data_IF_920331467179
#
_entry.id   IF_920331467179
#
_cell.length_a   1.000
_cell.length_b   1.000
_cell.length_c   1.000
_cell.angle_alpha   90.00
_cell.angle_beta   90.00
_cell.angle_gamma   90.00
#
_symmetry.space_group_name_H-M   'P 1'
#
loop_
_entity.id
_entity.type
_entity.pdbx_description
1 polymer ?
#
# COMPACT_ATOMS: atom_id res chain seq x y z
N UNK A 1 -18.48 -6.78 13.79
CA UNK A 1 -17.25 -8.53 13.61
C UNK A 1 -15.89 -7.97 12.62
N UNK A 2 -14.98 -8.37 12.51
CA UNK A 2 -13.90 -8.41 11.53
C UNK A 2 -14.49 -9.33 10.22
N UNK A 3 -13.95 -8.67 9.16
CA UNK A 3 -14.44 -9.28 7.94
C UNK A 3 -12.73 -9.89 7.62
N UNK A 4 -11.78 -9.54 8.06
CA UNK A 4 -10.29 -9.76 7.28
C UNK A 4 -9.30 -10.24 8.90
N UNK A 5 -8.74 -11.37 8.56
CA UNK A 5 -8.05 -11.62 9.40
C UNK A 5 -6.36 -11.01 9.53
N UNK A 6 -5.76 -11.28 8.01
CA UNK A 6 -4.83 -10.46 7.80
C UNK A 6 -5.00 -9.49 6.77
N UNK A 7 -4.53 -8.52 6.33
CA UNK A 7 -4.70 -7.48 5.47
C UNK A 7 -3.07 -7.00 4.94
N UNK A 8 -2.77 -6.44 3.65
CA UNK A 8 -2.02 -6.02 3.12
C UNK A 8 -2.38 -4.47 2.53
N UNK A 9 -2.11 -3.52 3.55
CA UNK A 9 -2.39 -2.03 3.22
C UNK A 9 -1.32 -1.45 2.80
N UNK A 10 -1.62 -1.24 0.89
CA UNK A 10 -0.99 -0.19 0.48
C UNK A 10 -0.88 1.21 0.16
N UNK A 11 -0.31 2.29 0.84
CA UNK A 11 -0.59 3.23 0.82
C UNK A 11 0.37 4.32 -0.26
N UNK A 12 0.08 5.04 -0.80
CA UNK A 12 0.94 6.34 -1.35
C UNK A 12 1.97 6.85 -0.69
N UNK A 13 3.28 7.14 -1.32
CA UNK A 13 4.44 8.08 -0.77
C UNK A 13 3.76 9.33 -0.84
N UNK A 14 3.05 9.70 -1.84
CA UNK A 14 2.70 11.25 -1.63
C UNK A 14 1.28 11.52 -0.58
N UNK A 15 0.68 10.45 -0.58
CA UNK A 15 -0.37 10.81 0.95
C UNK A 15 0.39 10.95 2.30
N UNK A 16 1.69 10.60 2.58
CA UNK A 16 2.45 10.66 3.56
C UNK A 16 3.00 12.63 3.62
N UNK A 17 3.01 13.08 2.54
CA UNK A 17 3.35 14.19 1.97
C UNK A 17 2.83 15.51 2.69
N UNK A 18 1.06 15.03 2.45
CA UNK A 18 0.46 16.20 3.38
C UNK A 18 0.01 17.11 2.29
N UNK A 19 0.03 18.30 2.45
CA UNK A 19 -0.01 19.33 1.91
C UNK A 19 1.42 20.25 1.21
N UNK A 20 2.63 19.05 1.47
CA UNK A 20 4.03 19.38 1.45
C UNK A 20 4.61 18.76 0.29
N UNK A 21 5.49 19.45 -0.76
CA UNK A 21 5.45 19.00 -1.96
C UNK A 21 6.67 17.94 -1.89
N UNK A 22 7.07 17.84 -1.09
CA UNK A 22 8.39 16.86 -0.40
C UNK A 22 8.67 16.17 0.80
N UNK A 23 8.83 15.34 1.23
CA UNK A 23 9.28 14.77 2.17
C UNK A 23 7.83 14.21 2.79
N UNK A 24 7.79 14.20 4.42
CA UNK A 24 6.36 13.35 4.99
C UNK A 24 6.17 14.49 6.45
N UNK A 25 4.99 14.69 6.15
CA UNK A 25 3.92 15.51 7.32
C UNK A 25 3.95 14.01 8.60
N UNK A 26 4.64 14.99 9.51
CA UNK A 26 4.08 14.35 10.85
C UNK A 26 2.75 13.82 11.33
N UNK A 27 1.75 15.09 11.12
CA UNK A 27 0.27 14.94 11.23
C UNK A 27 -0.04 13.71 10.26
N UNK A 28 0.08 13.66 9.21
CA UNK A 28 0.07 12.62 8.31
C UNK A 28 0.39 10.98 8.82
N UNK A 29 1.52 11.02 9.13
CA UNK A 29 2.22 9.82 9.66
C UNK A 29 1.83 9.56 10.98
N UNK A 30 1.39 10.46 12.23
CA UNK A 30 0.47 10.24 13.53
C UNK A 30 -0.92 9.71 12.81
N UNK A 31 -1.69 10.45 12.08
CA UNK A 31 -3.13 10.02 11.72
C UNK A 31 -2.61 8.31 11.19
N UNK A 32 -2.00 8.12 10.16
CA UNK A 32 -2.16 6.87 9.72
C UNK A 32 -1.57 5.83 11.08
N UNK A 33 -0.34 6.23 11.88
CA UNK A 33 0.01 5.42 12.85
C UNK A 33 -1.43 4.69 13.94
N UNK A 34 -2.14 5.96 14.16
CA UNK A 34 -3.43 5.62 15.27
C UNK A 34 -4.21 4.84 14.06
N UNK A 35 -4.30 5.05 13.07
CA UNK A 35 -5.85 4.32 12.59
C UNK A 35 -4.74 2.78 11.92
N UNK A 36 -3.78 2.52 11.90
CA UNK A 36 -3.14 1.31 12.32
C UNK A 36 -3.36 0.86 13.25
N UNK A 37 -2.81 1.45 14.52
CA UNK A 37 -2.72 1.07 16.07
C UNK A 37 -4.63 0.32 16.12
N UNK A 38 -5.06 1.05 16.10
CA UNK A 38 -7.01 0.60 16.11
C UNK A 38 -7.10 -0.27 15.58
N UNK A 39 -6.94 -0.51 14.02
CA UNK A 39 -7.38 -2.37 13.75
C UNK A 39 -6.04 -2.69 13.93
N UNK A 40 -5.06 -3.17 14.67
CA UNK A 40 -4.19 -3.88 14.93
C UNK A 40 -4.57 -4.54 16.48
N UNK A 41 -5.30 -3.40 17.43
CA UNK A 41 -5.58 -3.68 18.94
C UNK A 41 -7.10 -4.44 18.94
N UNK A 42 -7.70 -4.80 17.55
CA UNK A 42 -8.84 -5.40 16.84
C UNK A 42 -8.33 -6.97 16.60
N UNK A 43 -7.06 -7.19 16.70
CA UNK A 43 -6.42 -8.35 16.56
C UNK A 43 -5.81 -8.81 14.81
N UNK A 44 -6.25 -7.69 14.16
CA UNK A 44 -5.77 -8.62 12.76
C UNK A 44 -4.16 -8.06 12.48
N UNK A 45 -3.92 -9.31 11.95
CA UNK A 45 -2.54 -9.10 11.22
C UNK A 45 -2.14 -8.16 9.92
N UNK A 46 -1.39 -7.12 10.36
CA UNK A 46 -1.01 -5.82 9.05
C UNK A 46 -0.12 -6.18 8.49
N UNK A 47 0.36 -5.89 6.88
CA UNK A 47 1.24 -5.94 6.44
C UNK A 47 1.19 -4.27 5.57
N UNK A 48 2.24 -3.98 5.09
CA UNK A 48 2.04 -2.56 4.79
C UNK A 48 3.24 -2.22 3.60
N UNK A 49 2.78 -2.02 2.59
CA UNK A 49 3.55 -1.00 0.89
C UNK A 49 3.68 0.12 1.12
N UNK A 50 4.46 0.82 1.16
CA UNK A 50 4.15 2.47 0.89
C UNK A 50 5.03 2.98 -0.29
N UNK A 51 4.50 3.68 -1.23
CA UNK A 51 5.21 3.79 -2.25
C UNK A 51 6.57 5.65 -1.70
N UNK A 52 7.56 5.57 -2.80
CA UNK A 52 8.10 6.58 -2.50
C UNK A 52 7.91 7.93 -3.27
N UNK A 53 7.14 8.16 -3.70
CA UNK A 53 6.91 9.00 -4.73
C UNK A 53 6.58 10.77 -4.45
N UNK A 54 6.80 10.80 -2.58
CA UNK A 54 6.96 12.19 -1.86
C UNK A 54 8.20 12.04 -2.01
N UNK A 55 9.19 10.89 -2.15
CA UNK A 55 10.58 12.07 -1.42
C UNK A 55 11.92 11.92 -2.98
N UNK A 56 10.72 10.58 -3.91
CA UNK A 56 11.64 10.87 -5.20
C UNK A 56 10.82 9.85 -6.16
N UNK A 57 10.91 10.17 -7.52
CA UNK A 57 9.55 9.97 -8.51
C UNK A 57 10.50 9.39 -9.41
N UNK A 58 10.92 7.95 -9.83
CA UNK A 58 11.84 7.68 -10.65
C UNK A 58 11.37 8.33 -12.47
N UNK A 59 9.72 8.60 -12.48
CA UNK A 59 9.85 8.97 -14.43
C UNK A 59 9.84 10.45 -14.15
N UNK A 60 9.85 11.29 -13.06
CA UNK A 60 10.29 12.50 -13.02
C UNK A 60 12.01 12.73 -13.14
N UNK A 61 12.23 11.28 -12.49
CA UNK A 61 14.18 11.44 -12.36
C UNK A 61 14.76 11.47 -14.24
N UNK A 62 13.83 10.89 -15.13
CA UNK A 62 14.18 10.82 -15.77
C UNK A 62 14.14 11.98 -16.59
N UNK A 63 13.20 13.06 -16.20
CA UNK A 63 13.42 14.14 -17.43
C UNK A 63 14.83 15.02 -16.27
N UNK A 64 14.96 14.81 -15.51
CA UNK A 64 16.18 15.13 -15.08
C UNK A 64 17.41 14.30 -15.11
N UNK A 65 17.12 13.62 -16.13
CA UNK A 65 18.50 13.26 -17.06
C UNK A 65 19.23 12.12 -16.16
N UNK A 66 18.32 11.02 -15.31
CA UNK A 66 18.51 9.67 -14.73
C UNK A 66 18.17 8.76 -15.85
N UNK A 67 18.96 7.78 -16.17
CA UNK A 67 18.22 6.44 -16.53
C UNK A 67 17.47 5.57 -15.88
N UNK A 68 16.16 4.93 -16.13
CA UNK A 68 15.22 4.26 -15.87
C UNK A 68 15.50 3.67 -14.47
N UNK A 69 16.41 3.07 -14.83
CA UNK A 69 17.03 1.73 -13.53
C UNK A 69 17.22 1.98 -12.54
N UNK A 70 18.24 3.81 -12.47
CA UNK A 70 18.76 4.45 -11.77
C UNK A 70 17.32 5.26 -10.58
N UNK A 71 16.38 5.54 -11.66
CA UNK A 71 15.70 6.38 -11.05
C UNK A 71 14.37 5.35 -9.92
N UNK A 72 14.08 4.03 -10.58
CA UNK A 72 13.47 2.87 -10.04
C UNK A 72 14.24 2.68 -8.92
N UNK A 73 15.33 2.46 -8.63
CA UNK A 73 16.52 2.40 -7.39
C UNK A 73 16.56 3.25 -6.20
N UNK A 74 16.55 4.62 -7.24
CA UNK A 74 16.36 5.65 -5.90
C UNK A 74 14.87 5.68 -5.24
N UNK A 75 13.98 5.71 -6.31
CA UNK A 75 12.65 5.38 -5.66
C UNK A 75 12.39 3.84 -4.78
N UNK A 76 13.37 2.94 -4.96
CA UNK A 76 12.73 1.81 -4.03
C UNK A 76 13.54 2.26 -2.57
N UNK A 77 14.78 3.26 -2.35
CA UNK A 77 15.66 3.82 -1.41
C UNK A 77 14.35 4.53 -0.71
N UNK A 78 13.65 5.50 -1.40
CA UNK A 78 12.53 6.25 -1.14
C UNK A 78 11.26 5.75 -0.30
N UNK A 79 11.34 4.43 -0.51
CA UNK A 79 10.42 3.53 0.08
C UNK A 79 11.05 3.24 1.44
N UNK A 80 12.49 3.04 1.50
CA UNK A 80 12.54 2.36 2.42
C UNK A 80 12.54 4.00 3.71
N UNK A 81 13.35 4.77 3.41
CA UNK A 81 13.11 5.68 4.29
C UNK A 81 11.86 6.31 5.08
N UNK A 82 10.55 6.47 3.90
CA UNK A 82 9.14 6.19 4.36
C UNK A 82 9.03 4.67 5.43
N UNK A 83 9.50 3.18 4.88
CA UNK A 83 9.14 2.84 5.97
C UNK A 83 9.71 2.87 7.31
N UNK A 84 10.99 3.34 7.67
CA UNK A 84 11.48 3.85 9.00
C UNK A 84 10.95 4.49 10.12
N UNK A 85 9.90 6.02 8.49
CA UNK A 85 9.26 6.67 9.59
C UNK A 85 8.37 6.55 9.82
N UNK A 86 7.48 5.31 9.48
CA UNK A 86 5.88 5.23 9.71
C UNK A 86 6.53 4.28 10.68
N UNK A 87 7.32 3.29 10.60
CA UNK A 87 7.56 2.20 11.87
C UNK A 87 8.16 3.13 13.26
N UNK A 88 8.77 3.84 13.05
CA UNK A 88 9.10 5.02 14.44
C UNK A 88 7.91 5.34 14.91
N UNK A 89 7.05 5.96 14.02
CA UNK A 89 5.37 6.52 14.63
C UNK A 89 4.68 5.61 15.15
N UNK A 90 4.54 4.53 14.49
CA UNK A 90 3.80 3.22 15.09
C UNK A 90 4.16 2.73 15.94
N UNK A 91 5.90 2.73 16.38
CA UNK A 91 6.36 2.32 17.45
C UNK A 91 6.28 3.21 18.78
N UNK A 92 6.35 4.67 18.74
CA UNK A 92 6.07 5.24 20.00
C UNK A 92 4.48 5.05 20.15
N UNK A 93 3.32 4.89 19.30
CA UNK A 93 2.41 4.30 20.04
C UNK A 93 1.86 2.78 20.51
N UNK A 94 3.21 2.13 20.84
CA UNK A 94 3.30 1.11 22.04
C UNK A 94 3.16 -0.13 20.46
N UNK A 95 2.83 -0.08 19.25
CA UNK A 95 2.46 -1.10 18.65
C UNK A 95 4.23 -2.11 18.06
N UNK A 96 4.33 -3.03 18.35
CA UNK A 96 5.58 -3.52 18.07
C UNK A 96 5.42 -3.76 15.87
N UNK A 97 6.58 -3.10 15.53
CA UNK A 97 6.73 -3.05 13.96
C UNK A 97 8.11 -3.53 13.96
N UNK A 98 8.03 -3.91 12.27
CA UNK A 98 9.63 -4.31 11.48
C UNK A 98 9.21 -3.86 10.30
N UNK A 99 10.45 -3.43 10.06
CA UNK A 99 10.79 -2.68 8.62
C UNK A 99 11.59 -4.35 8.30
N UNK A 100 10.89 -4.70 6.64
CA UNK A 100 11.56 -5.76 6.12
C UNK A 100 11.80 -5.27 4.78
N UNK A 101 13.31 -4.99 3.93
CA UNK A 101 13.46 -4.61 2.78
C UNK A 101 13.87 -5.83 1.81
N UNK A 102 13.52 -5.77 0.48
CA UNK A 102 13.85 -6.61 -0.57
C UNK A 102 15.74 -6.28 -0.86
N UNK A 103 15.97 -5.11 -0.52
CA UNK A 103 17.43 -4.55 -0.80
C UNK A 103 18.32 -4.74 0.59
N UNK A 104 19.73 -5.71 0.25
CA UNK A 104 20.05 -6.19 1.55
C UNK A 104 20.66 -5.08 1.65
N UNK A 105 20.00 -4.66 3.70
CA UNK A 105 20.93 -3.43 4.08
C UNK A 105 21.02 -3.89 5.42
N UNK A 106 21.62 -4.77 6.11
CA UNK A 106 21.32 -5.58 7.19
C UNK A 106 21.44 -4.31 8.53
N UNK A 107 22.16 -3.21 8.42
CA UNK A 107 22.36 -2.24 9.55
C UNK A 107 21.14 -1.29 9.71
N UNK A 108 20.18 -1.59 8.90
CA UNK A 108 19.12 -0.43 8.63
C UNK A 108 17.21 -1.12 8.83
N UNK A 109 17.65 -2.60 8.26
CA UNK A 109 16.07 -2.91 8.05
C UNK A 109 16.26 -4.95 8.21
N UNK A 110 15.58 -5.50 7.91
CA UNK A 110 15.67 -6.74 7.96
C UNK A 110 15.39 -6.92 6.85
N UNK A 111 16.44 -8.42 5.85
CA UNK A 111 16.15 -8.36 4.93
C UNK A 111 14.68 -9.62 4.75
N UNK A 112 14.06 -9.20 3.83
CA UNK A 112 12.79 -9.73 3.30
C UNK A 112 12.66 -11.26 3.22
N UNK A 113 12.40 -12.06 3.95
CA UNK A 113 12.29 -13.71 4.14
C UNK A 113 10.68 -13.71 4.35
N UNK A 114 9.86 -14.43 3.50
CA UNK A 114 8.28 -14.95 3.02
C UNK A 114 8.33 -15.46 4.83
N UNK A 115 9.13 -16.65 5.15
CA UNK A 115 8.40 -17.04 6.34
C UNK A 115 8.84 -16.39 7.61
N UNK A 116 9.60 -15.28 7.88
CA UNK A 116 10.27 -14.21 8.88
C UNK A 116 8.83 -13.03 8.68
N UNK A 117 8.18 -12.92 7.37
CA UNK A 117 7.41 -11.86 7.74
C UNK A 117 5.93 -12.58 7.76
N UNK A 118 5.38 -13.71 7.53
CA UNK A 118 4.36 -14.17 8.40
C UNK A 118 4.86 -14.77 9.88
N UNK A 119 5.82 -15.03 10.28
CA UNK A 119 6.18 -15.15 11.92
C UNK A 119 6.20 -14.04 12.46
N UNK A 120 6.42 -12.76 11.88
CA UNK A 120 6.43 -11.63 12.54
C UNK A 120 4.61 -11.02 12.80
N UNK A 121 3.86 -11.73 11.82
CA UNK A 121 2.27 -10.92 11.64
C UNK A 121 2.13 -12.08 13.15
N UNK A 122 2.05 -12.78 12.97
CA UNK A 122 1.74 -14.45 13.64
C UNK A 122 1.85 -13.72 15.30
N UNK A 123 3.10 -13.19 15.37
CA UNK A 123 3.26 -12.72 16.39
C UNK A 123 2.70 -11.14 17.26
N UNK A 124 1.42 -10.83 16.58
CA UNK A 124 1.35 -9.67 16.16
C UNK A 124 1.62 -8.20 16.37
N UNK A 125 2.79 -8.09 15.21
CA UNK A 125 3.57 -7.13 14.99
C UNK A 125 2.90 -6.69 13.76
N UNK A 126 3.16 -5.37 13.28
CA UNK A 126 3.13 -4.61 12.07
C UNK A 126 4.21 -4.83 10.94
N UNK A 127 4.39 -5.37 10.15
CA UNK A 127 5.20 -5.38 9.02
C UNK A 127 4.85 -4.42 8.05
N UNK A 128 6.46 -3.82 7.61
CA UNK A 128 6.20 -2.94 6.78
C UNK A 128 7.15 -3.27 5.39
N UNK A 129 7.08 -3.74 4.34
CA UNK A 129 7.81 -3.81 3.44
C UNK A 129 8.32 -2.93 2.40
N UNK A 130 9.54 -2.62 2.09
CA UNK A 130 9.95 -1.66 1.91
C UNK A 130 11.02 -1.84 0.52
N UNK A 131 11.80 -1.18 0.40
CA UNK A 131 12.38 -2.09 -1.43
C UNK A 131 11.85 -2.37 -2.56
N UNK A 132 10.43 -2.29 -2.87
CA UNK A 132 9.77 -3.00 -3.95
C UNK A 132 9.76 -4.20 -3.83
N UNK A 133 10.05 -4.48 -5.10
CA UNK A 133 10.38 -5.78 -5.49
C UNK A 133 11.81 -6.43 -5.53
N UNK A 134 12.72 -5.22 -5.49
CA UNK A 134 14.21 -5.03 -5.73
C UNK A 134 14.52 -4.79 -7.41
N UNK A 135 13.28 -5.42 -8.13
CA UNK A 135 13.86 -5.20 -9.47
C UNK A 135 12.89 -3.88 -9.77
N UNK A 136 13.82 -3.14 -10.95
CA UNK A 136 13.57 -2.15 -11.47
C UNK A 136 12.44 -2.23 -12.45
N UNK A 137 11.92 -1.34 -13.17
CA UNK A 137 10.45 -1.49 -13.94
C UNK A 137 9.00 -2.07 -13.51
N UNK A 138 9.01 -2.37 -12.09
CA UNK A 138 7.99 -2.66 -10.99
C UNK A 138 7.44 -1.52 -10.50
N UNK A 139 6.28 -1.42 -10.19
CA UNK A 139 5.65 -0.16 -9.46
C UNK A 139 5.58 -1.10 -7.99
N UNK A 140 4.95 0.08 -6.43
CA UNK A 140 4.41 -0.49 -5.62
C UNK A 140 3.52 -0.86 -5.50
N UNK A 141 2.61 -1.09 -6.15
CA UNK A 141 1.42 -1.36 -6.77
C UNK A 141 1.93 -3.11 -7.03
N UNK A 142 3.31 -3.40 -8.36
CA UNK A 142 2.80 -4.82 -8.29
C UNK A 142 4.00 -5.14 -7.07
N UNK A 143 4.49 -4.65 -6.39
CA UNK A 143 5.08 -5.11 -5.16
C UNK A 143 4.55 -5.56 -4.05
N UNK A 144 3.23 -4.48 -3.56
CA UNK A 144 1.90 -4.95 -2.84
C UNK A 144 1.20 -6.32 -3.25
N UNK A 145 1.12 -5.88 -4.51
CA UNK A 145 -0.19 -7.73 -4.80
C UNK A 145 1.24 -8.70 -4.62
N UNK A 146 2.58 -9.04 -5.12
CA UNK A 146 3.20 -9.78 -4.76
C UNK A 146 3.31 -10.10 -3.44
N UNK A 147 3.77 -9.22 -2.09
CA UNK A 147 3.80 -9.00 -1.19
C UNK A 147 2.19 -10.14 -0.58
N UNK A 148 1.17 -9.25 -0.67
CA UNK A 148 -0.10 -10.13 -0.35
C UNK A 148 -0.35 -11.64 -0.33
N UNK A 149 0.00 -12.00 -2.22
CA UNK A 149 -0.07 -13.45 -2.10
C UNK A 149 0.72 -14.42 -1.31
N UNK A 150 2.11 -13.72 -1.27
CA UNK A 150 3.28 -14.11 -0.51
C UNK A 150 2.61 -14.36 0.41
N UNK A 151 2.38 -13.53 1.56
CA UNK A 151 1.74 -13.79 2.96
C UNK A 151 0.81 -14.40 3.13
N UNK A 152 -0.26 -14.36 2.28
CA UNK A 152 -1.61 -15.09 2.69
C UNK A 152 -2.69 -14.02 2.83
N UNK A 153 -2.84 -12.98 2.39
CA UNK A 153 -3.71 -11.80 2.83
C UNK A 153 -4.81 -12.11 2.51
N UNK A 154 -5.87 -11.56 3.49
CA UNK A 154 -6.86 -11.25 2.85
C UNK A 154 -7.49 -11.04 1.98
N UNK A 155 -6.97 -10.07 1.91
CA UNK A 155 -7.62 -8.86 0.97
C UNK A 155 -6.04 -8.19 0.56
N UNK A 156 -5.80 -7.60 -0.78
CA UNK A 156 -5.26 -6.63 -0.76
C UNK A 156 -6.18 -4.92 -0.57
N UNK A 157 -5.56 -4.18 0.25
CA UNK A 157 -6.07 -2.38 0.53
C UNK A 157 -5.41 -1.40 -0.24
N UNK A 158 -5.67 -1.12 -1.26
CA UNK A 158 -5.24 0.09 -1.80
C UNK A 158 -5.67 1.50 -0.63
N UNK A 159 -4.73 2.43 -0.12
CA UNK A 159 -5.43 3.58 0.40
C UNK A 159 -4.75 4.46 -0.90
N UNK A 160 -5.80 5.31 -0.92
CA UNK A 160 -6.05 6.70 -1.97
C UNK A 160 -6.51 7.46 -1.44
N UNK A 161 -6.53 8.92 -2.27
CA UNK A 161 -6.96 10.26 -1.87
C UNK A 161 -8.36 10.15 -2.38
N UNK A 162 -8.94 9.18 -2.89
CA UNK A 162 -9.98 8.86 -3.74
C UNK A 162 -10.79 7.70 -2.61
N UNK A 163 -12.66 7.79 -3.02
CA UNK A 163 -12.95 6.59 -2.09
C UNK A 163 -13.62 5.51 -3.11
N UNK A 164 -12.92 5.26 -4.06
CA UNK A 164 -12.80 4.24 -4.86
C UNK A 164 -12.52 4.29 -6.56
N UNK A 165 -13.10 3.62 -6.93
CA UNK A 165 -13.13 3.48 -8.63
C UNK A 165 -14.24 4.05 -9.14
N UNK A 166 -13.87 4.85 -10.27
CA UNK A 166 -14.88 5.67 -11.40
C UNK A 166 -15.48 5.45 -12.60
N UNK A 167 -16.30 5.59 -13.19
CA UNK A 167 -16.29 5.22 -14.54
C UNK A 167 -15.60 6.42 -15.95
N UNK A 168 -15.30 7.57 -15.09
CA UNK A 168 -14.05 8.58 -15.24
C UNK A 168 -13.70 9.24 -13.95
N UNK A 169 -12.88 10.20 -14.29
CA UNK A 169 -12.32 10.84 -13.35
C UNK A 169 -13.03 12.16 -12.47
N UNK A 170 -13.19 11.74 -11.45
CA UNK A 170 -14.61 12.35 -10.40
C UNK A 170 -13.87 13.44 -10.14
N UNK A 171 -12.79 14.16 -10.44
CA UNK A 171 -12.25 15.37 -10.35
C UNK A 171 -12.43 16.65 -11.45
N UNK A 172 -12.39 15.43 -12.40
CA UNK A 172 -13.18 16.40 -14.06
C UNK A 172 -14.25 16.19 -14.30
N UNK A 173 -15.08 15.50 -13.72
CA UNK A 173 -16.92 14.99 -13.86
C UNK A 173 -17.71 15.14 -12.66
N UNK A 174 -18.38 15.75 -12.35
CA UNK A 174 -19.31 16.16 -11.60
C UNK A 174 -20.44 14.73 -11.54
N UNK A 175 -20.40 14.33 -12.72
CA UNK A 175 -21.55 12.99 -12.98
C UNK A 175 -20.57 11.81 -12.96
N UNK A 176 -19.37 11.31 -12.84
CA UNK A 176 -18.72 10.44 -12.21
C UNK A 176 -19.55 9.39 -11.21
N UNK A 177 -19.55 8.06 -11.50
CA UNK A 177 -20.27 7.10 -10.97
C UNK A 177 -18.99 6.25 -10.85
N UNK A 178 -19.11 5.64 -9.28
CA UNK A 178 -18.01 4.69 -8.09
C UNK A 178 -19.02 3.51 -8.30
N UNK A 179 -18.28 3.02 -8.67
CA UNK A 179 -18.47 1.19 -8.60
C UNK A 179 -17.69 0.78 -7.56
N UNK A 180 -19.10 0.06 -6.45
CA UNK A 180 -19.04 -0.44 -6.00
C UNK A 180 -18.46 -1.77 -5.63
N UNK A 181 -18.11 -2.99 -6.81
CA UNK A 181 -17.73 -3.40 -7.25
C UNK A 181 -17.77 -3.77 -8.82
N UNK A 182 -15.85 -4.34 -9.03
CA UNK A 182 -15.60 -4.20 -10.12
C UNK A 182 -15.18 -5.42 -10.75
N UNK A 183 -15.11 -6.60 -11.95
CA UNK A 183 -13.82 -7.59 -12.05
C UNK A 183 -12.98 -7.16 -12.44
N UNK A 184 -11.89 -8.11 -12.22
CA UNK A 184 -10.80 -8.56 -12.69
C UNK A 184 -10.71 -7.76 -14.39
N UNK A 185 -11.22 -8.45 -14.57
CA UNK A 185 -11.30 -8.39 -16.23
C UNK A 185 -12.13 -7.22 -16.82
N UNK A 186 -12.63 -6.58 -16.06
CA UNK A 186 -13.35 -5.09 -16.35
C UNK A 186 -12.10 -4.09 -16.28
N UNK A 187 -12.02 -4.52 -14.71
CA UNK A 187 -11.03 -3.39 -14.50
C UNK A 187 -9.43 -3.38 -15.44
N UNK A 188 -9.15 -4.56 -16.09
CA UNK A 188 -7.72 -4.28 -17.15
C UNK A 188 -8.69 -3.76 -18.33
N UNK A 189 -9.93 -4.69 -18.74
CA UNK A 189 -10.07 -4.17 -20.61
C UNK A 189 -10.71 -2.66 -20.58
N UNK A 190 -11.46 -2.53 -19.37
CA UNK A 190 -11.76 -0.89 -19.52
C UNK A 190 -10.34 -0.14 -18.98
N UNK A 191 -8.92 -0.54 -18.58
CA UNK A 191 -8.29 0.56 -18.02
C UNK A 191 -8.89 1.30 -16.68
N UNK A 192 -9.37 1.28 -16.14
CA UNK A 192 -10.25 1.72 -14.83
C UNK A 192 -8.58 2.73 -14.15
N UNK A 193 -7.47 2.82 -14.18
CA UNK A 193 -6.01 3.41 -13.92
C UNK A 193 -5.80 2.85 -12.48
N UNK A 194 -6.38 1.78 -11.61
CA UNK A 194 -6.63 1.22 -10.50
C UNK A 194 -5.25 0.93 -9.84
N UNK A 195 -4.26 0.49 -10.66
CA UNK A 195 -3.08 -0.43 -10.63
C UNK A 195 -2.72 -0.22 -11.65
N UNK A 196 -1.48 -0.66 -11.56
CA UNK A 196 -0.83 -1.10 -13.25
C UNK A 196 -1.08 -2.66 -13.44
N UNK A 197 -0.98 -2.95 -14.21
CA UNK A 197 -1.58 -4.17 -15.34
C UNK A 197 -1.09 -5.41 -14.58
N UNK A 198 0.52 -5.22 -14.63
CA UNK A 198 0.99 -6.89 -13.82
C UNK A 198 0.51 -6.77 -12.35
N UNK A 199 -0.01 -5.95 -11.53
CA UNK A 199 -0.41 -5.94 -9.97
C UNK A 199 -1.98 -6.71 -10.28
N UNK A 200 -2.47 -6.27 -11.41
CA UNK A 200 -3.86 -6.72 -11.41
C UNK A 200 -4.28 -8.05 -12.02
N UNK A 201 -3.01 -8.19 -13.02
CA UNK A 201 -2.88 -10.09 -13.22
C UNK A 201 -2.62 -10.61 -11.94
N UNK A 202 -1.62 -10.23 -11.44
CA UNK A 202 -1.33 -11.16 -10.60
C UNK A 202 -2.00 -11.13 -9.17
N UNK A 203 -2.76 -10.71 -8.99
CA UNK A 203 -4.13 -10.51 -8.06
C UNK A 203 -5.63 -11.41 -8.63
N UNK A 204 -5.41 -11.19 -9.73
CA UNK A 204 -6.80 -12.08 -10.40
C UNK A 204 -5.96 -13.47 -10.34
N UNK A 205 -4.57 -13.95 -11.06
CA UNK A 205 -4.47 -15.37 -10.95
C UNK A 205 -4.25 -15.98 -9.72
N UNK A 206 -4.38 -15.29 -8.58
CA UNK A 206 -4.16 -16.00 -7.16
C UNK A 206 -4.95 -15.45 -6.59
N UNK A 207 -6.54 -15.16 -7.21
CA UNK A 207 -8.11 -14.54 -6.22
C UNK A 207 -7.83 -13.78 -5.09
N UNK A 208 -6.70 -12.61 -5.00
CA UNK A 208 -6.34 -11.93 -4.38
C UNK A 208 -7.46 -10.69 -4.41
N UNK A 209 -8.20 -10.63 -3.40
CA UNK A 209 -9.35 -9.56 -3.36
C UNK A 209 -8.65 -8.12 -3.50
N UNK A 210 -9.33 -7.05 -4.15
CA UNK A 210 -8.75 -5.29 -4.03
C UNK A 210 -10.24 -4.75 -3.35
N UNK A 211 -9.02 -3.59 -2.47
CA UNK A 211 -10.42 -2.93 -1.66
C UNK A 211 -9.33 -1.42 -2.32
N UNK A 212 -10.04 -0.86 -2.89
CA UNK A 212 -9.58 0.63 -2.71
C UNK A 212 -10.86 1.55 -2.49
N UNK A 213 -10.30 2.23 -1.48
CA UNK A 213 -10.51 3.14 -0.64
C UNK A 213 -10.12 4.41 -0.26
N UNK A 214 -10.53 5.65 0.44
CA UNK A 214 -9.77 6.67 0.76
C UNK A 214 -9.17 6.41 2.66
N UNK A 215 -7.74 6.31 2.46
CA UNK A 215 -7.36 5.95 3.57
C UNK A 215 -6.58 7.38 4.27
N UNK A 216 -7.23 8.62 4.11
CA UNK A 216 -7.08 9.70 4.59
C UNK A 216 -8.00 10.18 5.43
N UNK A 217 -9.26 9.50 5.32
CA UNK A 217 -10.65 9.66 6.42
C UNK A 217 -9.98 8.69 7.52
N UNK A 218 -10.76 9.60 8.64
CA UNK A 218 -10.34 8.83 9.73
C UNK A 218 -11.12 7.17 9.70
N UNK A 219 -10.55 6.67 10.47
CA UNK A 219 -11.79 5.27 10.30
C UNK A 219 -11.73 4.55 9.39
N UNK A 220 -11.46 4.78 8.10
CA UNK A 220 -11.57 4.02 7.25
C UNK A 220 -10.58 3.02 7.31
N UNK A 221 -9.27 2.93 7.59
CA UNK A 221 -8.61 1.13 7.72
C UNK A 221 -9.83 0.13 8.48
N UNK A 222 -9.98 1.00 9.38
CA UNK A 222 -11.21 0.27 10.70
C UNK A 222 -12.61 -0.80 9.98
N UNK A 223 -12.67 0.27 8.90
CA UNK A 223 -13.81 0.10 8.45
C UNK A 223 -13.59 -0.48 7.55
N UNK A 224 -12.92 -0.75 6.44
CA UNK A 224 -12.53 -2.08 5.92
C UNK A 224 -11.64 -3.05 6.02
N UNK A 225 -11.57 -3.25 6.99
CA UNK A 225 -11.09 -4.24 7.91
C UNK A 225 -11.99 -4.80 8.58
N UNK A 226 -13.09 -4.67 8.62
CA UNK A 226 -14.41 -4.78 8.73
C UNK A 226 -15.67 -5.35 7.93
N UNK A 227 -15.33 -5.08 6.89
CA UNK A 227 -15.79 -5.23 5.31
C UNK A 227 -16.97 -4.68 5.32
N UNK A 228 -16.77 -2.94 5.63
CA UNK A 228 -17.76 -2.20 5.26
C UNK A 228 -17.75 -1.45 3.72
N UNK A 229 -18.77 -1.28 3.14
CA UNK A 229 -18.65 -0.98 1.68
C UNK A 229 -18.25 0.62 1.65
N UNK A 230 -17.13 0.89 2.13
CA UNK A 230 -16.60 2.23 1.97
C UNK A 230 -16.02 2.84 0.50
N UNK A 231 -15.60 2.10 -0.50
CA UNK A 231 -14.80 1.80 -1.46
C UNK A 231 -15.28 1.09 -2.80
N UNK A 232 -14.38 0.58 -3.40
CA UNK A 232 -14.78 -0.26 -4.80
C UNK A 232 -14.21 -1.67 -4.68
N UNK A 233 -14.66 -2.89 -4.25
CA UNK A 233 -13.92 -4.29 -4.72
C UNK A 233 -13.84 -4.72 -5.65
N UNK A 234 -12.46 -4.92 -6.32
CA UNK A 234 -11.77 -5.86 -7.20
C UNK A 234 -11.84 -7.12 -6.66
N UNK A 235 -12.82 -7.92 -7.78
CA UNK A 235 -12.86 -9.58 -7.31
C UNK A 235 -13.14 -10.44 -8.46
N UNK A 236 -12.99 -11.45 -8.31
CA UNK A 236 -13.18 -12.44 -9.39
C UNK A 236 -14.82 -12.52 -9.67
N UNK A 237 -15.14 -13.00 -10.51
CA UNK A 237 -16.80 -13.37 -10.71
C UNK A 237 -16.96 -14.07 -9.74
#
# INVERSE_FOLDING_TARGET
>A
MLKYKRILLKLSGEALAGNKEFGFSNEVLESFAKQIKDVHEKGVEIAIVIGGGNIFRGISGMEKGFDRVTGDTMGMLATIMNGLALQNTIENLGVPTRVMTALQMPQVAELYIRRKAIRHLEKGRVVIFAGGTSNPYFTTDSSGALRAVEIQADVLAKGTKVDGIYDKDPMKFDDAVRYDTVTFDEAISKNLGVMDTAALSLCRENEMPIVVFNALEEGNILKMAQGNNIGTTIKKK
#
